data_IF_753543278199
#
_entry.id   IF_753543278199
#
_cell.length_a   1.000
_cell.length_b   1.000
_cell.length_c   1.000
_cell.angle_alpha   90.00
_cell.angle_beta   90.00
_cell.angle_gamma   90.00
#
_symmetry.space_group_name_H-M   'P 1'
#
loop_
_entity.id
_entity.type
_entity.pdbx_description
1 polymer ?
#
# COMPACT_ATOMS: atom_id res chain seq x y z
N UNK A 1 19.95 7.08 19.21
CA UNK A 1 19.41 7.85 18.06
C UNK A 1 18.53 7.43 17.68
N UNK A 2 17.77 7.45 17.96
CA UNK A 2 16.30 6.66 17.20
C UNK A 2 15.30 7.32 16.12
N UNK A 3 15.62 6.86 14.82
CA UNK A 3 15.22 7.93 14.01
C UNK A 3 13.72 7.19 13.82
N UNK A 4 13.03 8.20 14.23
CA UNK A 4 11.37 7.99 13.67
C UNK A 4 10.98 8.21 12.05
N UNK A 5 10.77 7.24 11.43
CA UNK A 5 10.27 7.31 10.53
C UNK A 5 9.44 7.53 10.24
N UNK A 6 8.15 8.66 9.92
CA UNK A 6 7.01 9.03 9.99
C UNK A 6 6.53 8.60 8.34
N UNK A 7 6.28 7.21 7.94
CA UNK A 7 5.64 7.26 6.82
C UNK A 7 4.58 8.74 6.09
N UNK A 8 5.34 8.72 5.01
CA UNK A 8 4.94 10.08 4.28
C UNK A 8 3.31 9.65 3.25
N UNK A 9 2.64 8.65 4.00
CA UNK A 9 1.09 8.19 3.03
C UNK A 9 0.37 8.58 3.54
N UNK A 10 -0.33 9.32 2.67
CA UNK A 10 -1.46 10.30 3.18
C UNK A 10 -2.49 9.23 2.48
N UNK A 11 -3.33 8.39 3.50
CA UNK A 11 -4.29 7.66 3.05
C UNK A 11 -5.33 8.33 2.21
N UNK A 12 -5.21 9.40 1.51
CA UNK A 12 -5.76 10.13 0.21
C UNK A 12 -4.54 9.45 -1.00
N UNK A 13 -3.53 8.84 -0.73
CA UNK A 13 -2.97 8.30 -2.27
C UNK A 13 -3.13 7.26 -2.71
N UNK A 14 -3.84 5.98 -1.89
CA UNK A 14 -4.44 5.03 -2.29
C UNK A 14 -5.92 4.69 -2.34
N UNK A 15 -5.96 4.94 -3.55
CA UNK A 15 -7.47 5.24 -3.91
C UNK A 15 -7.95 3.61 -4.62
N UNK A 16 -9.39 3.16 -4.12
CA UNK A 16 -9.60 1.88 -4.86
C UNK A 16 -10.18 2.51 -6.60
N UNK A 17 -10.18 1.82 -7.55
CA UNK A 17 -10.32 2.11 -8.61
C UNK A 17 -9.18 2.50 -10.02
N UNK A 18 -8.28 2.99 -8.63
CA UNK A 18 -6.31 3.40 -9.82
C UNK A 18 -6.28 2.16 -9.92
N UNK A 19 -5.61 2.42 -11.48
CA UNK A 19 -4.25 1.17 -11.74
C UNK A 19 -3.37 0.89 -11.40
N UNK A 20 -3.04 -0.08 -11.03
CA UNK A 20 -1.47 -0.83 -10.87
C UNK A 20 -0.24 0.52 -11.18
N UNK A 21 -0.15 1.27 -12.03
CA UNK A 21 0.72 1.82 -12.65
C UNK A 21 0.23 3.19 -12.21
N UNK A 22 -0.60 3.71 -11.60
CA UNK A 22 -1.10 5.29 -10.95
C UNK A 22 -0.56 4.93 -9.79
N UNK A 23 -0.70 3.94 -9.01
CA UNK A 23 -0.59 3.22 -7.72
C UNK A 23 0.76 3.73 -7.24
N UNK A 24 1.91 2.58 -8.44
CA UNK A 24 3.02 2.72 -8.20
C UNK A 24 3.62 4.26 -8.68
N UNK A 25 2.79 5.23 -9.20
CA UNK A 25 3.45 6.21 -9.78
C UNK A 25 3.00 7.36 -8.07
N UNK A 26 1.94 7.06 -7.67
CA UNK A 26 1.55 7.28 -6.02
C UNK A 26 2.63 7.35 -5.17
N UNK A 27 2.59 6.15 -4.70
CA UNK A 27 3.18 5.66 -3.80
C UNK A 27 4.37 4.59 -3.43
N UNK A 28 4.72 5.06 -5.12
CA UNK A 28 6.75 4.02 -5.48
C UNK A 28 6.32 2.79 -5.42
N UNK A 29 7.01 1.75 -6.35
CA UNK A 29 7.07 0.69 -6.24
C UNK A 29 6.98 -0.44 -5.17
N UNK A 30 6.61 -1.67 -5.42
CA UNK A 30 6.08 -2.57 -4.52
C UNK A 30 7.34 -3.20 -4.30
N UNK A 31 7.73 -4.01 -2.89
CA UNK A 31 9.15 -4.53 -2.49
C UNK A 31 8.79 -6.03 -3.37
N UNK A 32 7.39 -6.53 -3.77
CA UNK A 32 7.33 -7.60 -4.37
C UNK A 32 6.04 -7.80 -5.11
N UNK A 33 5.70 -8.38 -6.37
CA UNK A 33 4.56 -8.14 -6.85
C UNK A 33 4.46 -10.08 -7.57
N UNK A 34 3.29 -10.48 -6.74
CA UNK A 34 2.50 -12.07 -6.79
C UNK A 34 1.88 -11.67 -8.17
N UNK A 35 2.06 -12.36 -9.70
CA UNK A 35 1.20 -12.20 -10.41
C UNK A 35 0.47 -13.10 -10.64
N UNK A 36 -0.02 -14.39 -9.71
CA UNK A 36 -0.57 -15.14 -9.66
C UNK A 36 -2.03 -14.84 -8.80
N UNK A 37 -1.85 -14.09 -7.94
CA UNK A 37 -2.76 -13.16 -7.22
C UNK A 37 -3.21 -11.86 -7.31
N UNK A 38 -2.13 -10.99 -8.00
CA UNK A 38 -2.45 -9.64 -8.60
C UNK A 38 -2.43 -9.16 -7.12
N UNK A 39 -0.91 -9.21 -6.84
CA UNK A 39 -0.90 -8.48 -5.07
C UNK A 39 0.56 -8.25 -5.52
N UNK A 40 0.04 -6.52 -4.99
CA UNK A 40 1.27 -5.72 -4.29
C UNK A 40 1.96 -5.68 -3.30
N UNK A 41 2.78 -5.72 -2.66
CA UNK A 41 3.28 -6.10 -1.34
C UNK A 41 4.52 -4.62 -0.92
N UNK A 42 4.20 -3.94 -0.10
CA UNK A 42 4.88 -2.76 0.32
C UNK A 42 5.29 -3.15 1.82
N UNK A 43 6.16 -3.63 2.77
CA UNK A 43 6.71 -4.30 3.65
C UNK A 43 6.98 -3.25 4.46
N UNK A 44 7.85 -2.08 3.72
CA UNK A 44 8.13 -1.03 4.57
C UNK A 44 7.03 -0.03 5.39
N UNK A 45 5.89 -0.18 4.45
CA UNK A 45 4.67 0.22 4.62
C UNK A 45 3.73 -0.42 5.33
N UNK A 46 3.79 -2.09 5.70
CA UNK A 46 2.69 -3.02 6.30
C UNK A 46 1.62 -3.25 5.17
N UNK A 47 1.60 -2.58 3.76
CA UNK A 47 0.39 -2.81 3.40
C UNK A 47 0.46 -4.25 2.00
N UNK A 48 -0.54 -4.57 1.68
CA UNK A 48 -0.86 -5.46 0.71
C UNK A 48 -2.00 -4.88 -0.37
N UNK A 49 -1.16 -4.72 -1.53
CA UNK A 49 -2.57 -3.80 -2.26
C UNK A 49 -2.87 -5.40 -2.99
N UNK A 50 -4.26 -5.58 -3.37
CA UNK A 50 -4.66 -6.51 -4.38
C UNK A 50 -5.62 -5.64 -5.83
N UNK A 51 -5.40 -5.98 -6.71
CA UNK A 51 -5.72 -5.49 -8.15
C UNK A 51 -6.71 -6.82 -8.60
N UNK A 52 -7.46 -6.70 -8.99
CA UNK A 52 -9.18 -6.53 -9.53
C UNK A 52 -8.32 -7.50 -11.54
N UNK A 53 -9.20 -8.10 -11.94
CA UNK A 53 -8.59 -8.96 -13.18
C UNK A 53 -8.56 -7.76 -14.65
N UNK A 54 -9.15 -6.57 -14.22
CA UNK A 54 -9.07 -5.17 -15.07
C UNK A 54 -7.76 -4.55 -14.48
N UNK A 55 -6.69 -4.83 -13.79
CA UNK A 55 -5.55 -4.54 -12.74
C UNK A 55 -5.96 -2.94 -12.39
N UNK A 56 -7.22 -2.65 -11.65
CA UNK A 56 -7.51 -1.81 -10.98
C UNK A 56 -7.37 -2.32 -9.42
N UNK A 57 -6.86 -1.06 -8.63
CA UNK A 57 -6.71 -1.87 -7.15
C UNK A 57 -8.51 -1.96 -7.05
N UNK A 58 -8.96 -3.14 -5.82
CA UNK A 58 -9.67 -3.58 -5.75
C UNK A 58 -10.54 -3.75 -3.88
N UNK A 59 -8.64 -3.65 -3.27
CA UNK A 59 -8.53 -3.96 -1.93
C UNK A 59 -7.06 -3.31 -1.40
N UNK A 60 -7.38 -3.11 -0.51
CA UNK A 60 -6.28 -2.33 0.36
C UNK A 60 -6.33 -3.59 1.82
N UNK A 61 -5.03 -4.22 2.24
CA UNK A 61 -4.45 -4.87 3.60
C UNK A 61 -3.37 -4.30 4.26
N UNK A 62 -3.84 -3.18 5.84
CA UNK A 62 -3.08 -2.87 6.13
C UNK A 62 -2.97 -4.09 7.28
N UNK A 63 -1.32 -4.38 6.94
CA UNK A 63 -0.79 -5.40 7.99
C UNK A 63 -0.52 -4.70 9.31
N UNK A 64 -1.49 -5.20 9.84
CA UNK A 64 -0.83 -4.56 12.02
C UNK A 64 0.87 -5.39 11.77
N UNK A 65 1.69 -4.78 11.57
CA UNK A 65 2.85 -4.35 12.76
C UNK A 65 2.24 -3.85 14.31
N UNK A 66 2.06 -5.11 14.67
CA UNK A 66 1.61 -4.58 16.04
C UNK A 66 2.61 -3.33 16.87
N UNK A 67 1.16 -2.26 17.52
CA UNK A 67 1.73 -1.29 18.38
C UNK A 67 1.95 0.16 17.64
N UNK A 68 1.16 1.08 17.82
CA UNK A 68 1.14 2.42 17.94
C UNK A 68 0.48 3.44 17.03
N UNK A 69 -0.72 3.87 16.88
CA UNK A 69 -0.72 5.24 16.34
C UNK A 69 -1.33 5.34 14.81
N UNK A 70 -2.79 4.53 14.24
CA UNK A 70 -3.20 5.67 13.39
C UNK A 70 -4.18 6.31 14.14
N UNK A 71 -3.67 8.06 14.04
CA UNK A 71 -4.50 8.68 14.15
C UNK A 71 -5.57 9.03 13.14
N UNK A 72 -6.73 8.99 13.12
CA UNK A 72 -7.71 9.16 11.65
C UNK A 72 -7.82 11.23 12.05
N UNK A 73 -7.04 12.25 11.26
CA UNK A 73 -7.93 13.11 11.39
C UNK A 73 -8.75 13.60 10.25
#
# INVERSE_FOLDING_TARGET
>A
MIIKITPKISVGEIQLGKTRQEVITSIGKPDYFNEYTNQDFYNDLGIILFYSKANKLAQVVFLKLMQNEFHLF
#
